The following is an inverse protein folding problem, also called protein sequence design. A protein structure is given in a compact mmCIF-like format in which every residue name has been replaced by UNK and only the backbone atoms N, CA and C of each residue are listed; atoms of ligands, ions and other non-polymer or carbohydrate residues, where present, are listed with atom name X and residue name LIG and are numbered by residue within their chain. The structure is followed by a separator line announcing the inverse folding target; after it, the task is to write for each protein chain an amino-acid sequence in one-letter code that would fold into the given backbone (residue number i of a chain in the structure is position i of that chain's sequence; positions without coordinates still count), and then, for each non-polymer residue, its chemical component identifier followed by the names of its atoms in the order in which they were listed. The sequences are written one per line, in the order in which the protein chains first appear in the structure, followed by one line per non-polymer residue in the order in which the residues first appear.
data_IF_520148644209
#
_entry.id   IF_520148644209
#
_cell.length_a   1.000
_cell.length_b   1.000
_cell.length_c   1.000
_cell.angle_alpha   90.00
_cell.angle_beta   90.00
_cell.angle_gamma   90.00
#
_symmetry.space_group_name_H-M   'P 1'
#
loop_
_entity.id
_entity.type
_entity.pdbx_description
1 polymer ?
#
# COMPACT_ATOMS: atom_id res chain seq x y z
N UNK A 1 -19.75 -26.47 -24.46
CA UNK A 1 -20.59 -25.53 -24.29
C UNK A 1 -19.24 -24.79 -24.70
N UNK A 2 -18.71 -24.14 -26.47
CA UNK A 2 -18.11 -23.46 -26.40
C UNK A 2 -18.74 -22.14 -26.62
N UNK A 3 -17.73 -21.29 -26.08
CA UNK A 3 -18.58 -19.48 -25.79
C UNK A 3 -18.17 -18.87 -27.34
N UNK A 4 -18.87 -18.06 -27.64
CA UNK A 4 -18.76 -17.38 -29.01
C UNK A 4 -17.81 -16.45 -28.32
N UNK A 5 -16.91 -15.78 -29.75
CA UNK A 5 -15.76 -15.35 -29.58
C UNK A 5 -16.16 -14.02 -28.69
N UNK A 6 -17.34 -13.57 -29.17
CA UNK A 6 -18.18 -12.00 -28.57
C UNK A 6 -18.52 -12.32 -26.64
N UNK A 7 -18.78 -13.34 -26.71
CA UNK A 7 -18.91 -13.55 -24.88
C UNK A 7 -17.59 -13.35 -24.29
N UNK A 8 -16.46 -14.77 -24.87
CA UNK A 8 -15.34 -14.09 -24.76
C UNK A 8 -14.39 -12.93 -24.23
N UNK A 9 -14.47 -12.08 -25.23
CA UNK A 9 -13.82 -10.87 -25.21
C UNK A 9 -14.49 -10.20 -24.02
N UNK A 10 -16.02 -9.99 -23.90
CA UNK A 10 -16.59 -9.54 -22.75
C UNK A 10 -16.19 -9.77 -21.44
N UNK A 11 -16.17 -11.18 -21.55
CA UNK A 11 -15.66 -11.61 -19.93
C UNK A 11 -14.33 -11.06 -19.65
N UNK A 12 -13.72 -11.56 -20.58
CA UNK A 12 -11.97 -10.86 -20.41
C UNK A 12 -11.88 -9.29 -20.16
N UNK A 13 -12.55 -8.62 -21.18
CA UNK A 13 -12.80 -7.25 -20.68
C UNK A 13 -13.08 -6.61 -18.95
N UNK A 14 -14.63 -7.73 -18.41
CA UNK A 14 -15.05 -7.61 -17.31
C UNK A 14 -13.84 -7.71 -16.38
N UNK A 15 -12.82 -9.18 -16.27
CA UNK A 15 -12.32 -8.67 -15.64
C UNK A 15 -10.92 -8.44 -15.64
N UNK A 16 -10.88 -7.74 -16.81
CA UNK A 16 -10.02 -6.39 -16.81
C UNK A 16 -9.66 -5.50 -16.15
N UNK A 17 -11.72 -5.00 -16.09
CA UNK A 17 -12.32 -3.78 -15.20
C UNK A 17 -11.44 -4.00 -13.97
N UNK A 18 -12.06 -5.11 -13.67
CA UNK A 18 -12.07 -5.68 -12.27
C UNK A 18 -10.73 -5.52 -11.80
N UNK A 19 -9.81 -6.10 -12.24
CA UNK A 19 -8.22 -6.06 -11.48
C UNK A 19 -8.11 -4.50 -11.81
N UNK A 20 -7.83 -3.73 -12.58
CA UNK A 20 -7.62 -2.38 -12.54
C UNK A 20 -8.42 -1.64 -11.40
N UNK A 21 -9.57 -2.01 -11.08
CA UNK A 21 -10.51 -1.34 -9.95
C UNK A 21 -9.93 -1.93 -8.91
N UNK A 22 -9.20 -3.33 -9.12
CA UNK A 22 -8.98 -3.68 -7.29
C UNK A 22 -7.62 -3.35 -7.32
N UNK A 23 -6.75 -2.85 -8.29
CA UNK A 23 -5.54 -2.01 -8.19
C UNK A 23 -5.63 -0.73 -7.60
N UNK A 24 -6.65 0.09 -8.19
CA UNK A 24 -6.68 1.77 -7.62
C UNK A 24 -7.16 1.26 -6.32
N UNK A 25 -8.44 0.44 -5.90
CA UNK A 25 -8.35 0.48 -4.29
C UNK A 25 -7.61 -0.07 -3.74
N UNK A 26 -7.11 -0.77 -3.73
CA UNK A 26 -5.14 -0.98 -2.79
C UNK A 26 -4.22 -0.01 -2.64
N UNK A 27 -4.58 0.78 -3.54
CA UNK A 27 -3.49 1.92 -3.75
C UNK A 27 -4.16 2.96 -3.07
N UNK A 28 -5.57 3.03 -3.13
CA UNK A 28 -6.29 4.02 -1.54
C UNK A 28 -6.11 3.24 -0.36
N UNK A 29 -6.35 1.95 -0.15
CA UNK A 29 -6.24 1.92 1.10
C UNK A 29 -4.64 1.87 1.61
N UNK A 30 -3.70 1.41 0.85
CA UNK A 30 -2.29 1.90 1.44
C UNK A 30 -2.11 2.86 1.78
N UNK A 31 -2.79 4.34 1.14
CA UNK A 31 -2.34 5.42 1.16
C UNK A 31 -3.30 5.62 2.72
N UNK A 32 -4.81 5.10 2.95
CA UNK A 32 -5.21 5.65 3.73
C UNK A 32 -4.52 4.97 5.28
N UNK A 33 -4.27 3.76 4.61
CA UNK A 33 -3.53 3.17 5.99
C UNK A 33 -2.41 4.33 6.59
N UNK A 34 -1.63 4.75 5.32
CA UNK A 34 -0.71 5.50 6.22
C UNK A 34 -0.77 7.02 5.99
N UNK A 35 -1.47 7.61 5.99
CA UNK A 35 -2.77 8.92 6.60
C UNK A 35 -2.85 8.52 7.80
N UNK A 36 -3.95 7.19 8.72
CA UNK A 36 -4.28 6.66 9.47
C UNK A 36 -3.02 6.85 10.62
N UNK A 37 -2.10 6.11 10.11
CA UNK A 37 -0.43 5.29 11.18
C UNK A 37 -0.32 6.62 11.58
N UNK A 38 0.37 7.89 10.31
CA UNK A 38 0.94 9.15 10.70
C UNK A 38 0.04 9.72 11.95
N UNK A 39 -1.28 9.98 11.51
CA UNK A 39 -1.81 10.57 11.85
C UNK A 39 -1.93 10.38 13.66
N UNK A 40 -1.79 8.91 13.93
CA UNK A 40 -1.98 8.53 15.10
C UNK A 40 -0.39 8.53 16.19
N UNK A 41 0.43 8.21 15.29
CA UNK A 41 1.58 8.51 15.73
C UNK A 41 2.26 10.01 16.19
N UNK A 42 1.48 11.24 15.13
CA UNK A 42 1.92 12.44 15.57
C UNK A 42 0.59 12.79 16.69
N UNK A 43 -0.79 12.15 17.05
CA UNK A 43 -1.46 12.40 18.01
C UNK A 43 -0.59 11.97 19.42
N UNK A 44 0.15 10.95 19.29
CA UNK A 44 0.26 10.12 20.29
C UNK A 44 1.80 10.77 20.73
N UNK A 45 2.70 11.53 19.93
CA UNK A 45 4.11 12.19 20.39
C UNK A 45 3.46 13.68 20.72
N UNK A 46 2.05 14.46 20.57
CA UNK A 46 1.34 15.46 20.74
C UNK A 46 1.38 15.09 22.75
N UNK A 47 0.53 13.80 22.64
CA UNK A 47 -0.31 13.80 23.76
C UNK A 47 1.25 13.53 24.77
N UNK A 48 2.24 12.87 24.30
CA UNK A 48 3.34 12.66 25.28
C UNK A 48 3.98 13.66 25.69
N UNK A 49 4.52 14.85 25.03
CA UNK A 49 4.96 16.32 24.95
C UNK A 49 4.22 16.92 26.16
N UNK A 50 2.59 17.15 25.93
CA UNK A 50 1.85 17.51 26.89
C UNK A 50 1.89 16.77 28.25
N UNK A 51 1.86 15.24 28.06
CA UNK A 51 2.18 14.86 29.70
C UNK A 51 3.80 14.72 30.42
N UNK A 52 4.73 15.46 29.66
CA UNK A 52 6.04 15.95 30.29
C UNK A 52 6.20 16.52 31.02
N UNK A 53 5.11 17.26 31.09
CA UNK A 53 5.47 18.91 31.95
C UNK A 53 4.84 18.39 33.49
N UNK A 54 3.98 17.35 33.56
CA UNK A 54 3.50 17.21 34.82
C UNK A 54 5.25 16.59 35.73
N UNK A 55 5.45 17.77 37.20
CA UNK A 55 6.23 17.27 38.07
C UNK A 55 6.06 16.35 38.89
N UNK A 56 5.67 15.50 38.68
CA UNK A 56 5.47 14.27 39.49
C UNK A 56 5.44 12.76 38.64
N UNK A 57 6.33 12.48 38.98
CA UNK A 57 7.12 11.06 38.35
C UNK A 57 5.74 10.29 38.34
N UNK A 58 5.32 9.74 37.31
CA UNK A 58 4.05 8.80 37.49
C UNK A 58 4.58 7.32 38.51
N UNK A 59 3.55 7.17 38.97
CA UNK A 59 3.73 5.94 40.45
C UNK A 59 3.70 4.62 39.13
N UNK A 60 4.78 3.89 39.14
CA UNK A 60 4.99 2.88 38.34
C UNK A 60 5.03 3.21 36.80
N UNK A 61 6.69 4.13 36.42
CA UNK A 61 7.62 4.70 35.29
C UNK A 61 7.56 3.51 34.51
N UNK A 62 8.38 2.66 34.95
CA UNK A 62 8.68 1.78 34.13
C UNK A 62 7.64 0.77 33.48
N UNK A 63 6.77 -0.23 34.19
CA UNK A 63 5.36 -0.46 33.47
C UNK A 63 4.80 0.26 32.65
N UNK A 64 4.38 1.43 32.97
CA UNK A 64 3.82 2.29 32.02
C UNK A 64 4.40 2.27 30.51
N UNK A 65 5.50 2.92 30.37
CA UNK A 65 6.69 2.63 29.43
C UNK A 65 6.47 1.81 28.62
N UNK A 66 6.80 0.61 29.22
CA UNK A 66 6.52 -0.85 28.70
C UNK A 66 5.30 -0.67 27.84
N UNK A 67 4.01 -0.78 28.44
CA UNK A 67 3.01 -0.94 27.84
C UNK A 67 2.63 0.26 27.01
N UNK A 68 3.09 1.18 26.62
CA UNK A 68 2.98 2.78 25.82
C UNK A 68 3.97 2.21 24.67
N UNK A 69 5.19 1.57 24.98
CA UNK A 69 5.95 1.51 23.60
C UNK A 69 5.21 -0.01 22.89
N UNK A 70 4.68 -0.77 23.77
CA UNK A 70 4.09 -1.97 22.97
C UNK A 70 2.48 -1.48 22.40
N UNK A 71 2.00 -0.64 22.96
CA UNK A 71 0.82 0.07 22.10
C UNK A 71 0.84 1.04 20.87
N UNK A 72 2.29 1.06 20.98
CA UNK A 72 2.66 2.00 19.45
C UNK A 72 3.40 1.05 18.69
N UNK A 73 4.50 -0.02 19.27
CA UNK A 73 5.25 -0.69 18.16
C UNK A 73 4.28 -2.34 17.61
N UNK A 74 3.56 -2.45 18.10
CA UNK A 74 2.98 -3.23 17.82
C UNK A 74 2.01 -2.88 16.31
N UNK A 75 1.05 -2.15 16.85
CA UNK A 75 0.17 -1.59 15.76
C UNK A 75 1.17 -1.05 14.48
N UNK A 76 1.83 -0.29 14.88
CA UNK A 76 2.64 0.16 13.97
C UNK A 76 3.59 -0.70 13.16
N UNK A 77 3.86 -1.97 13.12
CA UNK A 77 4.61 -3.23 12.85
C UNK A 77 3.53 -3.76 12.04
N UNK A 78 2.97 -4.16 12.43
CA UNK A 78 1.44 -4.59 11.75
C UNK A 78 1.28 -3.79 10.78
N UNK A 79 0.80 -2.64 10.60
CA UNK A 79 0.84 -1.58 9.83
C UNK A 79 1.84 -1.69 8.55
N UNK A 80 2.95 -1.30 9.09
CA UNK A 80 4.28 -1.52 7.83
C UNK A 80 3.92 -2.75 7.21
N UNK A 81 3.86 -3.94 8.05
CA UNK A 81 3.83 -4.57 7.11
C UNK A 81 2.65 -5.26 6.14
N UNK A 82 1.40 -4.85 6.50
CA UNK A 82 0.13 -4.57 5.44
C UNK A 82 0.23 -4.22 4.39
N UNK A 83 0.81 -2.81 4.38
CA UNK A 83 1.36 -1.97 2.88
C UNK A 83 2.06 -2.81 2.47
N UNK A 84 3.30 -3.13 2.64
CA UNK A 84 4.45 -4.13 2.19
C UNK A 84 3.83 -5.63 1.31
N UNK A 85 2.50 -5.86 2.11
CA UNK A 85 1.60 -7.01 1.52
C UNK A 85 0.67 -6.64 0.22
N UNK A 86 0.51 -5.23 0.79
CA UNK A 86 -0.55 -4.87 -0.91
C UNK A 86 0.39 -4.69 -1.44
N UNK A 87 1.17 -4.04 -1.72
CA UNK A 87 2.66 -3.95 -2.84
C UNK A 87 2.56 -4.67 -3.89
N UNK A 88 2.98 -5.95 -3.29
CA UNK A 88 3.28 -7.17 -3.99
C UNK A 88 1.75 -8.10 -4.74
N UNK A 89 0.54 -8.01 -3.66
CA UNK A 89 -0.39 -8.47 -4.63
C UNK A 89 -0.74 -7.28 -5.76
N UNK A 90 -0.48 -6.15 -5.79
CA UNK A 90 -0.57 -4.96 -6.78
C UNK A 90 0.41 -5.55 -8.46
N UNK A 91 1.19 -6.12 -7.92
CA UNK A 91 1.97 -6.60 -9.23
C UNK A 91 1.43 -7.91 -9.88
N UNK A 92 0.31 -8.48 -8.60
CA UNK A 92 0.46 -9.86 -9.35
C UNK A 92 -0.55 -9.50 -10.00
N UNK A 93 -1.51 -8.57 -9.65
CA UNK A 93 -2.54 -8.20 -10.27
C UNK A 93 -2.05 -7.67 -11.68
N UNK A 94 -1.43 -6.36 -11.68
CA UNK A 94 -0.75 -6.27 -13.17
C UNK A 94 -0.20 -7.19 -14.33
N UNK A 95 0.95 -8.32 -14.00
CA UNK A 95 0.50 -9.42 -14.90
C UNK A 95 -0.30 -9.81 -15.11
N UNK A 96 -1.92 -10.09 -14.26
CA UNK A 96 -2.49 -10.43 -14.71
C UNK A 96 -3.49 -9.56 -16.03
N UNK A 97 -3.46 -8.40 -15.81
CA UNK A 97 -4.22 -7.33 -16.70
C UNK A 97 -3.11 -7.43 -17.82
N UNK A 98 -1.57 -7.72 -17.99
CA UNK A 98 -0.94 -7.55 -18.94
C UNK A 98 -1.45 -8.72 -20.10
N UNK A 99 -1.42 -10.11 -19.06
CA UNK A 99 -1.69 -11.15 -19.50
C UNK A 99 -3.54 -10.92 -20.41
N UNK A 100 -4.42 -10.53 -19.74
CA UNK A 100 -5.65 -10.46 -20.40
C UNK A 100 -5.72 -9.28 -21.82
N UNK A 101 -4.57 -8.60 -21.16
CA UNK A 101 -4.40 -7.49 -22.94
C UNK A 101 -3.76 -7.96 -24.32
N UNK A 102 -3.02 -9.26 -23.52
CA UNK A 102 -1.94 -9.91 -24.56
C UNK A 102 -3.10 -10.52 -25.49
N UNK A 103 -4.17 -11.47 -24.90
CA UNK A 103 -5.17 -11.95 -25.11
C UNK A 103 -6.05 -11.52 -26.01
N UNK A 104 -6.60 -10.43 -25.80
CA UNK A 104 -7.05 -9.29 -26.74
C UNK A 104 -6.45 -8.79 -27.93
N UNK A 105 -5.75 -9.04 -28.17
CA UNK A 105 -4.74 -8.69 -28.62
C UNK A 105 -4.43 -7.25 -29.06
N UNK A 106 -4.43 -6.60 -27.76
CA UNK A 106 -4.21 -5.18 -27.28
C UNK A 106 -3.16 -4.56 -27.99
N UNK A 107 -1.32 -5.00 -28.18
CA UNK A 107 -0.77 -4.52 -28.67
C UNK A 107 0.29 -4.76 -29.82
N UNK A 108 -0.93 -5.70 -30.91
CA UNK A 108 -0.67 -5.86 -32.25
C UNK A 108 -1.04 -4.80 -33.21
N UNK A 109 0.05 -4.46 -33.57
CA UNK A 109 -0.23 -3.65 -34.66
C UNK A 109 -0.87 -4.12 -35.88
N UNK A 110 -2.07 -3.48 -36.11
CA UNK A 110 -3.11 -2.82 -37.61
C UNK A 110 -4.82 -3.67 -36.93
N UNK A 111 -4.72 -4.14 -35.37
CA UNK A 111 -5.99 -4.77 -35.00
C UNK A 111 -6.97 -3.87 -34.80
N UNK A 112 -6.57 -3.09 -33.87
CA UNK A 112 -7.17 -1.13 -33.58
C UNK A 112 -7.61 -0.50 -34.64
N UNK A 113 -7.09 -0.95 -36.06
CA UNK A 113 -6.46 0.32 -37.18
C UNK A 113 -5.58 1.25 -36.73
N UNK A 114 -5.53 2.60 -38.00
CA UNK A 114 -4.33 3.08 -37.62
C UNK A 114 -4.16 4.00 -36.38
N UNK A 115 -4.83 4.21 -35.11
CA UNK A 115 -4.64 4.52 -33.88
C UNK A 115 -4.71 3.61 -33.23
N UNK A 116 -3.91 2.84 -32.74
CA UNK A 116 -4.17 1.89 -31.76
C UNK A 116 -3.70 3.06 -30.43
N UNK A 117 -4.48 2.87 -29.33
CA UNK A 117 -4.29 3.39 -28.00
C UNK A 117 -2.78 2.84 -27.19
N UNK A 118 -2.68 1.91 -27.73
CA UNK A 118 -1.64 0.88 -27.12
C UNK A 118 -0.24 0.69 -28.12
N UNK A 119 1.15 1.49 -27.85
CA UNK A 119 2.21 1.41 -28.48
C UNK A 119 2.57 -0.16 -28.88
N UNK A 120 3.20 -0.72 -30.20
CA UNK A 120 3.69 -1.46 -30.11
C UNK A 120 5.15 -1.70 -29.45
N UNK A 121 5.16 -2.39 -29.08
CA UNK A 121 5.91 -3.26 -27.60
C UNK A 121 6.11 -2.41 -26.06
N UNK A 122 4.93 -2.50 -25.87
CA UNK A 122 4.59 -1.92 -24.66
C UNK A 122 3.89 -3.07 -23.69
N UNK A 123 4.13 -4.76 -24.52
CA UNK A 123 3.93 -5.70 -23.52
C UNK A 123 5.31 -5.77 -22.53
N UNK A 124 4.41 -5.95 -21.29
CA UNK A 124 5.35 -5.84 -19.73
C UNK A 124 6.13 -5.01 -19.44
N UNK A 125 5.27 -3.48 -19.93
CA UNK A 125 5.75 -2.50 -18.83
C UNK A 125 5.13 -1.79 -18.00
N UNK A 126 3.33 -2.04 -18.08
CA UNK A 126 2.49 -1.91 -17.02
C UNK A 126 3.12 -2.71 -15.75
N UNK A 127 3.25 -4.31 -15.57
CA UNK A 127 3.96 -5.29 -14.75
C UNK A 127 5.51 -4.57 -14.21
N UNK A 128 6.02 -4.16 -15.18
CA UNK A 128 7.45 -3.41 -14.71
C UNK A 128 7.62 -2.26 -13.75
N UNK A 129 6.35 -1.97 -14.91
CA UNK A 129 6.61 -0.24 -13.90
C UNK A 129 5.89 -0.15 -12.45
N UNK A 130 5.04 -1.36 -12.75
CA UNK A 130 4.96 -1.66 -10.86
C UNK A 130 5.25 -2.11 -10.05
N UNK A 131 6.40 -2.90 -10.61
CA UNK A 131 7.23 -3.79 -9.89
C UNK A 131 8.24 -2.52 -9.33
N UNK A 132 9.01 -1.42 -9.83
CA UNK A 132 9.56 -0.96 -9.43
C UNK A 132 8.92 0.21 -8.84
N UNK A 133 7.61 0.39 -8.48
CA UNK A 133 6.73 1.21 -7.02
C UNK A 133 7.48 1.18 -5.71
N UNK A 134 8.33 2.36 -5.31
CA UNK A 134 8.66 2.06 -4.13
C UNK A 134 7.89 2.94 -3.21
N UNK A 135 6.82 3.23 -3.22
CA UNK A 135 5.88 3.48 -2.49
C UNK A 135 5.64 3.40 -1.11
N UNK A 136 5.11 2.15 -1.22
CA UNK A 136 5.23 0.82 0.32
C UNK A 136 6.17 1.04 0.84
N UNK A 137 7.16 0.97 0.01
CA UNK A 137 8.94 0.72 1.34
C UNK A 137 8.98 1.96 1.87
N UNK A 138 9.20 3.20 0.84
CA UNK A 138 8.81 4.39 2.14
C UNK A 138 7.74 4.84 2.87
N UNK A 139 6.34 4.46 2.47
CA UNK A 139 5.60 4.29 4.04
C UNK A 139 5.94 3.52 4.59
N UNK A 140 6.56 2.38 4.79
CA UNK A 140 6.96 1.42 5.91
C UNK A 140 8.09 1.81 6.92
N UNK A 141 8.64 2.85 5.84
CA UNK A 141 10.12 3.08 6.72
C UNK A 141 10.07 4.42 7.12
N UNK A 142 9.00 5.28 6.72
CA UNK A 142 8.52 6.72 7.72
C UNK A 142 8.03 6.14 8.92
N UNK A 143 6.74 5.39 8.78
CA UNK A 143 6.33 4.81 9.92
C UNK A 143 6.78 4.31 10.77
N UNK A 144 8.19 3.27 10.53
CA UNK A 144 9.01 2.66 11.52
C UNK A 144 9.53 3.63 12.48
N UNK A 145 10.67 4.89 11.68
CA UNK A 145 11.09 6.06 11.87
C UNK A 145 10.41 6.42 12.78
N UNK A 146 8.99 6.84 12.68
CA UNK A 146 7.78 7.56 13.30
C UNK A 146 8.17 7.09 14.77
N UNK A 147 7.34 5.56 14.73
CA UNK A 147 7.32 4.71 15.80
C UNK A 147 8.75 4.66 16.83
N UNK A 148 9.40 4.50 16.12
CA UNK A 148 10.97 4.74 16.86
C UNK A 148 11.19 6.35 17.46
N UNK A 149 11.34 7.06 16.77
CA UNK A 149 11.38 8.78 17.85
C UNK A 149 10.02 8.31 18.81
N UNK A 150 8.92 8.04 18.34
CA UNK A 150 7.91 7.95 19.48
C UNK A 150 8.22 7.46 21.00
N UNK A 151 8.78 6.19 20.80
CA UNK A 151 8.88 5.26 21.29
C UNK A 151 10.09 5.58 22.51
N UNK A 152 11.35 6.40 21.15
CA UNK A 152 12.35 7.13 22.27
C UNK A 152 11.75 8.55 23.33
N UNK A 153 10.68 8.81 22.72
CA UNK A 153 9.83 10.19 23.53
C UNK A 153 9.22 9.21 24.88
N UNK A 154 8.90 8.17 24.73
CA UNK A 154 8.72 7.43 26.32
C UNK A 154 9.71 7.32 26.80
N UNK A 155 11.11 6.75 26.33
CA UNK A 155 11.78 6.74 27.24
C UNK A 155 12.23 7.94 28.22
N UNK A 156 12.46 8.77 26.98
CA UNK A 156 12.89 10.21 27.65
C UNK A 156 12.36 11.03 28.12
N UNK A 157 10.89 11.16 28.72
CA UNK A 157 10.35 12.00 29.21
C UNK A 157 9.03 11.48 29.92
N UNK A 158 8.76 10.03 30.20
CA UNK A 158 8.01 9.36 31.17
C UNK A 158 9.01 8.94 31.94
#
# INVERSE_FOLDING_TARGET
MDLSSTDKVTILLHALTHQLGEIQRREGREQQLFEWSTGFLVAAFGALVALSDRANPLPYALPIKILATLLIAVPSSILAIRILGYSKRSVENATTVERIEVLLHMFEAGYYGPTSPYPPGWEGTFASGRKQRRTAFYYSGILLLMAFCVVMTIWLLL
#
